data_IF_607361109006
#
_entry.id   IF_607361109006
#
_cell.length_a   1.000
_cell.length_b   1.000
_cell.length_c   1.000
_cell.angle_alpha   90.00
_cell.angle_beta   90.00
_cell.angle_gamma   90.00
#
_symmetry.space_group_name_H-M   'P 1'
#
loop_
_entity.id
_entity.type
_entity.pdbx_description
1 polymer ?
#
# COMPACT_ATOMS: atom_id res chain seq x y z
N UNK A 1 16.51 -12.36 2.57
CA UNK A 1 17.93 -11.34 3.23
C UNK A 1 17.20 -11.23 4.63
N UNK A 2 18.01 -11.02 5.30
CA UNK A 2 17.47 -10.71 7.07
C UNK A 2 17.85 -9.05 7.03
N UNK A 3 16.79 -8.29 6.86
CA UNK A 3 16.61 -7.21 6.79
C UNK A 3 16.64 -6.23 7.88
N UNK A 4 17.82 -5.51 8.12
CA UNK A 4 17.96 -4.89 9.88
C UNK A 4 16.69 -3.93 10.22
N UNK A 5 15.82 -3.66 10.96
CA UNK A 5 14.50 -3.49 11.36
C UNK A 5 15.10 -2.02 11.98
N UNK A 6 16.02 -2.45 13.33
CA UNK A 6 16.69 -1.85 13.80
C UNK A 6 17.24 -0.16 13.27
N UNK A 7 18.30 -0.58 12.39
CA UNK A 7 18.87 0.32 11.13
C UNK A 7 17.86 1.06 10.15
N UNK A 8 16.60 0.66 9.56
CA UNK A 8 15.69 1.23 8.90
C UNK A 8 15.04 2.17 9.63
N UNK A 9 14.25 2.11 10.73
CA UNK A 9 13.70 2.85 11.68
C UNK A 9 14.67 4.40 12.21
N UNK A 10 16.04 3.85 12.35
CA UNK A 10 16.73 4.70 12.76
C UNK A 10 17.29 5.62 11.66
N UNK A 11 17.23 5.43 10.71
CA UNK A 11 17.71 6.28 9.41
C UNK A 11 17.06 7.26 8.35
N UNK A 12 15.55 7.03 9.14
CA UNK A 12 14.53 7.83 8.47
C UNK A 12 14.11 8.93 9.63
N UNK A 13 13.59 10.48 9.28
CA UNK A 13 12.79 10.82 10.06
C UNK A 13 11.42 10.58 9.67
N UNK A 14 10.88 9.94 10.92
CA UNK A 14 9.35 9.62 10.52
C UNK A 14 8.43 11.02 10.89
N UNK A 15 7.51 10.97 10.05
CA UNK A 15 6.22 12.17 10.40
C UNK A 15 5.27 11.55 11.59
N UNK A 16 5.77 11.65 12.82
CA UNK A 16 5.04 11.78 14.13
C UNK A 16 3.88 12.54 13.83
N UNK A 17 2.57 12.05 13.58
CA UNK A 17 1.30 12.89 14.17
C UNK A 17 1.17 13.09 15.39
N UNK A 18 0.73 14.22 15.71
CA UNK A 18 1.23 14.96 17.14
C UNK A 18 0.75 14.16 18.22
N UNK A 19 1.91 13.54 18.66
CA UNK A 19 2.21 12.70 20.16
C UNK A 19 2.77 11.43 19.78
N UNK A 20 3.37 11.26 18.64
CA UNK A 20 4.23 9.84 18.48
C UNK A 20 3.50 9.32 18.31
N UNK A 21 2.07 8.97 18.39
CA UNK A 21 1.42 7.65 18.26
C UNK A 21 1.27 7.35 16.71
N UNK A 22 0.99 5.77 16.43
CA UNK A 22 0.34 5.88 15.03
C UNK A 22 -0.64 6.10 14.32
N UNK A 23 -0.95 6.47 13.32
CA UNK A 23 -2.40 7.59 12.86
C UNK A 23 -3.51 6.48 13.44
N UNK A 24 -4.08 7.33 14.43
CA UNK A 24 -5.74 7.00 14.99
C UNK A 24 -6.53 8.03 14.18
N UNK A 25 -6.90 7.76 13.08
CA UNK A 25 -8.53 8.93 12.61
C UNK A 25 -9.25 9.08 13.49
N UNK A 26 -9.12 9.59 14.76
CA UNK A 26 -9.83 9.93 15.72
C UNK A 26 -9.85 11.45 15.17
N UNK A 27 -11.17 11.79 14.76
CA UNK A 27 -11.57 13.14 14.21
C UNK A 27 -11.83 14.49 15.75
N UNK A 28 -11.04 14.63 16.09
CA UNK A 28 -10.74 15.57 16.85
C UNK A 28 -12.12 16.69 17.20
N UNK A 29 -12.48 16.58 15.60
CA UNK A 29 -14.13 18.03 16.19
C UNK A 29 -15.60 17.07 16.17
N UNK A 30 -15.43 16.53 17.34
CA UNK A 30 -16.92 15.93 17.43
C UNK A 30 -17.73 15.66 18.86
N UNK A 31 -18.93 15.58 19.19
CA UNK A 31 -19.14 15.97 20.41
C UNK A 31 -19.53 14.88 21.44
N UNK A 32 -18.66 14.83 22.21
CA UNK A 32 -18.87 14.14 23.81
C UNK A 32 -19.50 12.77 23.94
N UNK A 33 -19.18 11.41 23.51
CA UNK A 33 -19.79 10.41 23.64
C UNK A 33 -20.50 9.50 22.59
N UNK A 34 -20.17 9.87 21.38
CA UNK A 34 -20.14 8.83 19.82
C UNK A 34 -19.18 9.33 19.27
N UNK A 35 -18.63 7.53 19.24
CA UNK A 35 -18.21 7.76 17.46
C UNK A 35 -19.21 7.43 16.47
N UNK A 36 -19.13 8.50 15.75
CA UNK A 36 -19.39 8.54 14.18
C UNK A 36 -18.65 7.72 13.72
N UNK A 37 -18.78 6.58 12.83
CA UNK A 37 -17.80 6.45 11.65
C UNK A 37 -18.20 7.86 10.40
N UNK A 38 -17.33 8.17 9.90
CA UNK A 38 -17.49 9.42 8.90
C UNK A 38 -16.78 8.95 8.14
N UNK A 39 -17.43 8.96 6.22
CA UNK A 39 -16.61 8.73 5.65
C UNK A 39 -16.16 10.51 5.22
N UNK A 40 -14.85 10.70 4.67
CA UNK A 40 -13.92 11.49 4.02
C UNK A 40 -13.72 11.15 2.93
N UNK A 41 -13.96 12.16 1.80
CA UNK A 41 -13.44 12.54 0.56
C UNK A 41 -11.84 12.11 0.88
N UNK A 42 -10.88 11.01 -0.06
CA UNK A 42 -9.95 11.33 0.11
C UNK A 42 -8.95 12.09 -1.05
N UNK A 43 -8.30 12.79 -0.14
CA UNK A 43 -7.27 13.47 -0.41
C UNK A 43 -5.84 12.86 -1.29
N UNK A 44 -6.15 12.86 -2.44
CA UNK A 44 -5.09 11.73 -3.19
C UNK A 44 -3.43 12.41 -3.20
N UNK A 45 -3.41 13.62 -2.46
CA UNK A 45 -1.66 13.97 -1.97
C UNK A 45 -1.55 13.20 -0.41
N UNK A 46 -2.49 12.98 0.17
CA UNK A 46 -2.02 12.05 1.41
C UNK A 46 -2.89 10.47 1.76
N UNK A 47 -2.92 9.99 0.91
CA UNK A 47 -3.61 8.72 0.98
C UNK A 47 -2.74 7.79 0.76
N UNK A 48 -2.05 7.72 0.83
CA UNK A 48 -1.26 6.40 1.41
C UNK A 48 0.16 6.83 2.18
N UNK A 49 -0.18 6.33 3.78
CA UNK A 49 0.24 6.69 5.00
C UNK A 49 2.00 5.18 5.54
N UNK A 50 2.97 5.89 5.80
CA UNK A 50 3.61 5.50 5.89
C UNK A 50 4.53 5.69 7.45
N UNK A 51 4.25 5.15 8.20
CA UNK A 51 4.96 4.69 9.97
C UNK A 51 6.30 4.35 9.84
N UNK A 52 6.91 4.32 11.34
CA UNK A 52 7.76 3.30 11.96
C UNK A 52 7.76 1.74 11.96
N UNK A 53 6.60 1.37 11.80
CA UNK A 53 6.47 0.21 11.71
C UNK A 53 6.15 -0.99 10.37
N UNK A 54 6.44 0.46 9.11
CA UNK A 54 6.45 0.16 8.25
C UNK A 54 7.52 -1.64 7.20
N UNK A 55 8.45 -1.56 8.10
CA UNK A 55 9.75 -2.40 7.75
C UNK A 55 9.16 -3.72 8.46
N UNK A 56 8.55 -3.55 10.02
CA UNK A 56 8.07 -5.23 10.54
C UNK A 56 7.16 -5.57 9.94
N UNK A 57 6.17 -4.39 9.45
CA UNK A 57 4.67 -5.35 8.63
C UNK A 57 5.06 -5.58 7.14
N UNK A 58 6.10 -5.05 6.55
CA UNK A 58 6.41 -5.96 5.24
C UNK A 58 7.20 -7.33 5.19
N UNK A 59 7.84 -7.33 6.19
CA UNK A 59 8.39 -8.76 6.41
C UNK A 59 6.87 -9.61 6.81
N UNK A 60 6.17 -9.38 7.78
CA UNK A 60 5.25 -10.32 7.95
C UNK A 60 4.57 -10.36 6.89
N UNK A 61 3.95 -9.85 5.70
CA UNK A 61 3.37 -9.48 4.63
C UNK A 61 4.12 -10.80 4.11
N UNK A 62 5.80 -10.51 4.12
CA UNK A 62 5.85 -11.68 3.15
C UNK A 62 6.57 -12.57 3.64
N UNK A 63 6.56 -12.86 5.24
CA UNK A 63 6.53 -14.58 5.93
C UNK A 63 4.56 -14.49 5.55
N UNK A 64 3.60 -14.20 5.51
CA UNK A 64 2.41 -15.11 5.23
C UNK A 64 2.23 -15.58 3.96
N UNK A 65 2.78 -14.79 2.93
CA UNK A 65 3.11 -14.77 1.59
C UNK A 65 3.79 -16.27 1.05
N UNK A 66 4.53 -16.69 1.85
CA UNK A 66 5.29 -17.64 1.58
C UNK A 66 4.49 -18.51 2.04
N UNK A 67 4.02 -18.68 3.88
CA UNK A 67 3.10 -19.49 4.47
C UNK A 67 1.80 -19.74 4.27
N UNK A 68 0.99 -18.71 3.96
CA UNK A 68 -0.04 -19.27 4.02
C UNK A 68 -0.45 -18.13 2.41
N UNK A 69 0.01 -18.19 1.72
CA UNK A 69 -0.63 -17.44 0.61
C UNK A 69 -1.67 -17.21 0.06
N UNK A 70 -2.81 -18.70 -0.25
CA UNK A 70 -4.31 -18.57 -0.55
C UNK A 70 -4.73 -18.31 0.69
N UNK A 71 -4.72 -18.22 2.00
CA UNK A 71 -5.73 -17.11 2.76
C UNK A 71 -5.32 -15.41 2.99
N UNK A 72 -3.97 -15.23 2.25
CA UNK A 72 -3.86 -13.94 2.74
C UNK A 72 -4.14 -12.79 1.14
N UNK A 73 -4.15 -13.22 0.46
CA UNK A 73 -3.96 -12.90 -1.56
C UNK A 73 -5.13 -13.92 -2.17
N UNK A 74 -5.96 -13.05 -2.68
CA UNK A 74 -7.30 -13.34 -3.78
C UNK A 74 -7.08 -12.39 -4.80
N UNK A 75 -7.22 -13.02 -6.08
CA UNK A 75 -7.04 -11.88 -7.08
C UNK A 75 -7.91 -12.78 -8.29
N UNK A 76 -8.01 -11.74 -9.36
CA UNK A 76 -8.99 -12.52 -10.45
C UNK A 76 -8.09 -12.66 -12.11
N UNK A 77 -7.93 -12.75 -12.97
CA UNK A 77 -6.96 -13.05 -14.15
C UNK A 77 -7.75 -12.27 -15.28
N UNK A 78 -9.48 -12.14 -15.05
CA UNK A 78 -9.58 -11.43 -15.84
C UNK A 78 -9.49 -10.08 -16.76
N UNK A 79 -8.99 -10.15 -17.46
CA UNK A 79 -8.20 -9.17 -18.42
C UNK A 79 -8.71 -7.60 -18.09
N UNK A 80 -9.58 -7.15 -17.66
CA UNK A 80 -10.24 -5.42 -16.91
C UNK A 80 -9.51 -5.37 -15.68
N UNK A 81 -9.52 -6.46 -14.74
CA UNK A 81 -9.24 -6.13 -13.48
C UNK A 81 -7.65 -6.45 -13.49
N UNK A 82 -6.71 -7.08 -14.26
CA UNK A 82 -5.43 -7.37 -14.62
C UNK A 82 -5.15 -6.06 -14.89
N UNK A 83 -5.63 -5.01 -15.83
CA UNK A 83 -5.52 -3.50 -15.98
C UNK A 83 -5.61 -2.95 -14.92
N UNK A 84 -6.60 -2.97 -14.37
CA UNK A 84 -6.99 -2.14 -13.38
C UNK A 84 -6.04 -2.03 -11.93
N UNK A 85 -5.73 -3.67 -11.47
CA UNK A 85 -4.23 -3.51 -10.63
C UNK A 85 -2.86 -3.07 -11.39
N UNK A 86 -2.93 -3.18 -12.42
CA UNK A 86 -1.55 -2.39 -13.18
C UNK A 86 -1.53 -1.27 -12.76
N UNK A 87 -2.66 -0.37 -13.05
CA UNK A 87 -3.25 1.34 -12.90
C UNK A 87 -3.04 1.34 -11.51
N UNK A 88 -3.43 0.72 -10.58
CA UNK A 88 -2.64 1.02 -8.76
C UNK A 88 -1.47 1.31 -8.89
N UNK A 89 -0.45 -0.15 -9.71
CA UNK A 89 0.69 -0.75 -9.39
C UNK A 89 1.44 0.65 -9.97
N UNK A 90 0.79 1.13 -11.03
CA UNK A 90 1.42 2.35 -12.03
C UNK A 90 1.85 3.98 -11.27
N UNK A 91 0.71 3.91 -10.58
CA UNK A 91 0.09 5.26 -9.53
C UNK A 91 1.06 5.14 -8.40
N UNK A 92 0.74 4.16 -7.57
CA UNK A 92 1.79 3.95 -6.23
C UNK A 92 3.42 4.04 -7.12
N UNK A 93 3.96 3.65 -7.89
CA UNK A 93 5.41 3.85 -8.37
C UNK A 93 5.61 5.36 -8.61
N UNK A 94 4.57 6.28 -9.39
CA UNK A 94 4.50 7.49 -9.26
C UNK A 94 4.34 8.42 -8.42
N UNK A 95 3.57 7.69 -6.92
CA UNK A 95 3.28 8.55 -6.29
C UNK A 95 4.68 8.47 -4.57
N UNK A 96 4.70 7.29 -4.55
CA UNK A 96 5.77 6.93 -3.76
C UNK A 96 7.15 7.79 -3.89
N UNK A 97 7.63 7.91 -4.73
CA UNK A 97 8.99 8.60 -4.86
C UNK A 97 8.59 10.40 -4.45
N UNK A 98 7.82 10.78 -5.06
CA UNK A 98 7.23 12.14 -5.21
C UNK A 98 7.12 12.66 -3.76
N UNK A 99 6.05 11.42 -2.64
CA UNK A 99 5.99 11.98 -1.18
C UNK A 99 6.80 11.40 -0.28
N UNK A 100 7.56 10.46 -0.70
CA UNK A 100 8.63 9.65 0.27
C UNK A 100 9.91 9.97 -0.02
N UNK A 101 10.40 11.09 -1.45
CA UNK A 101 11.84 10.80 -1.97
C UNK A 101 12.75 10.21 -0.73
N UNK A 102 12.90 10.38 0.44
CA UNK A 102 13.89 9.97 1.61
C UNK A 102 13.71 8.10 1.58
N UNK A 103 13.05 7.65 1.31
CA UNK A 103 12.15 6.42 1.67
C UNK A 103 12.33 5.59 0.10
N UNK A 104 11.78 6.31 -0.79
CA UNK A 104 11.86 5.12 -2.32
C UNK A 104 12.47 6.68 -3.14
N UNK A 105 13.01 5.51 -4.59
CA UNK A 105 13.69 6.17 -5.92
C UNK A 105 12.91 5.64 -6.61
N UNK A 106 12.29 6.98 -7.64
CA UNK A 106 11.83 6.25 -8.99
C UNK A 106 13.26 6.02 -9.91
N UNK A 107 13.00 4.65 -10.65
CA UNK A 107 13.67 3.56 -11.34
C UNK A 107 12.78 3.65 -12.36
N UNK A 108 13.50 3.19 -13.58
CA UNK A 108 12.98 2.64 -15.21
C UNK A 108 12.26 1.67 -14.68
N UNK A 109 10.82 1.76 -15.35
CA UNK A 109 9.90 0.84 -15.06
C UNK A 109 9.60 0.08 -13.40
N UNK A 110 9.67 1.35 -12.44
CA UNK A 110 9.37 0.73 -11.17
C UNK A 110 10.00 1.80 -10.28
N UNK A 111 9.90 0.97 -9.26
CA UNK A 111 10.28 1.74 -7.69
C UNK A 111 11.35 1.23 -6.95
N UNK A 112 12.61 1.83 -5.90
CA UNK A 112 13.53 0.90 -5.42
C UNK A 112 13.17 1.39 -4.22
N UNK A 113 12.52 0.72 -2.76
CA UNK A 113 12.48 0.75 -1.51
C UNK A 113 13.82 0.81 -0.95
N UNK A 114 13.90 1.97 -0.52
CA UNK A 114 15.46 2.24 0.00
C UNK A 114 15.37 1.37 1.65
N UNK A 115 14.36 1.82 2.12
CA UNK A 115 13.58 0.97 3.99
C UNK A 115 13.97 -0.62 3.59
N UNK A 116 13.52 -1.43 2.47
CA UNK A 116 14.08 -3.12 2.39
C UNK A 116 15.09 -3.29 1.34
N UNK A 117 15.73 -2.64 0.93
CA UNK A 117 16.72 -2.37 -0.32
C UNK A 117 15.66 -3.70 -1.32
N UNK A 118 15.16 -3.24 -2.08
CA UNK A 118 14.25 -3.66 -3.15
C UNK A 118 13.83 -3.11 -3.55
N UNK A 119 13.63 -3.92 -5.34
CA UNK A 119 13.19 -3.04 -6.20
C UNK A 119 11.74 -3.63 -6.72
N UNK A 120 10.95 -3.04 -6.78
CA UNK A 120 9.62 -3.02 -7.31
C UNK A 120 9.03 -2.65 -8.56
N UNK A 121 9.27 -3.82 -9.67
CA UNK A 121 8.84 -3.58 -11.19
C UNK A 121 7.04 -3.33 -11.27
N UNK A 122 7.49 -2.10 -11.84
CA UNK A 122 6.18 -1.87 -12.75
C UNK A 122 5.73 -2.34 -14.43
N UNK A 123 6.71 -3.29 -14.71
CA UNK A 123 6.62 -3.98 -16.10
C UNK A 123 5.08 -5.22 -15.68
N UNK A 124 4.41 -4.76 -16.87
CA UNK A 124 3.17 -5.52 -17.33
C UNK A 124 3.87 -7.02 -17.74
N UNK A 125 5.11 -7.21 -18.09
CA UNK A 125 5.34 -8.53 -18.89
C UNK A 125 5.79 -9.27 -17.59
N UNK A 126 6.12 -9.02 -16.44
CA UNK A 126 6.30 -10.07 -15.22
C UNK A 126 5.14 -11.00 -14.99
N UNK A 127 5.90 -12.35 -14.53
CA UNK A 127 5.05 -13.17 -13.97
C UNK A 127 3.92 -12.70 -12.55
N UNK A 128 4.73 -11.62 -12.27
CA UNK A 128 4.13 -11.59 -10.57
C UNK A 128 2.81 -10.88 -10.42
N UNK A 129 1.28 -11.02 -9.99
CA UNK A 129 0.14 -9.98 -10.27
C UNK A 129 0.62 -9.01 -9.68
N UNK A 130 0.09 -7.54 -10.35
CA UNK A 130 0.49 -6.56 -9.66
C UNK A 130 -0.20 -6.16 -8.67
N UNK A 131 -0.88 -6.61 -7.94
CA UNK A 131 -2.00 -6.33 -6.84
C UNK A 131 -0.61 -6.61 -5.84
N UNK A 132 -0.02 -7.75 -6.14
CA UNK A 132 0.72 -8.45 -5.19
C UNK A 132 1.74 -7.62 -4.96
N UNK A 133 2.45 -6.77 -6.22
CA UNK A 133 3.82 -6.08 -6.21
C UNK A 133 3.22 -4.58 -5.62
N UNK A 134 1.67 -4.40 -5.71
CA UNK A 134 1.66 -2.89 -5.19
C UNK A 134 1.45 -3.33 -3.43
N UNK A 135 1.18 -4.48 -2.85
CA UNK A 135 1.11 -5.06 -1.25
C UNK A 135 2.52 -4.77 -1.02
N UNK A 136 3.43 -4.78 -1.71
CA UNK A 136 4.96 -4.90 -1.08
C UNK A 136 5.72 -3.74 -1.19
N UNK A 137 4.67 -1.89 -1.94
CA UNK A 137 5.15 -1.29 -1.37
C UNK A 137 4.59 -0.23 -0.31
N UNK A 138 3.31 -1.07 0.00
CA UNK A 138 2.34 -0.47 1.15
C UNK A 138 1.80 -0.79 2.05
N UNK A 139 1.77 0.01 3.26
CA UNK A 139 1.14 -1.01 4.78
C UNK A 139 0.10 -1.15 4.51
N UNK A 140 -0.93 -0.65 3.43
CA UNK A 140 -2.16 -1.10 3.21
C UNK A 140 -3.05 -1.86 2.64
N UNK A 141 -4.32 -2.49 2.78
CA UNK A 141 -4.66 -3.66 1.98
C UNK A 141 -5.29 -2.58 0.48
N UNK A 142 -5.23 -3.32 -0.54
CA UNK A 142 -5.86 -3.12 -1.72
C UNK A 142 -6.84 -3.58 -2.22
N UNK A 143 -7.87 -3.15 -2.50
CA UNK A 143 -8.93 -4.02 -2.97
C UNK A 143 -9.01 -3.56 -4.46
N UNK A 144 -9.56 -4.03 -5.44
CA UNK A 144 -9.95 -3.55 -6.99
C UNK A 144 -11.57 -3.69 -7.26
N UNK A 145 -12.33 -2.51 -7.06
CA UNK A 145 -13.84 -2.61 -7.43
C UNK A 145 -13.85 -2.10 -8.86
N UNK A 146 -14.96 -2.99 -9.82
CA UNK A 146 -15.30 -2.37 -11.25
C UNK A 146 -16.72 -2.91 -11.16
N UNK A 147 -17.18 -1.54 -12.01
CA UNK A 147 -18.63 -1.69 -12.43
C UNK A 147 -19.14 -2.39 -12.61
N UNK A 148 -20.25 -3.31 -12.74
CA UNK A 148 -20.57 -4.33 -13.48
C UNK A 148 -22.04 -3.92 -13.80
N UNK A 149 -22.12 -3.90 -15.17
CA UNK A 149 -23.55 -3.51 -15.27
C UNK A 149 -24.45 -4.36 -15.28
N UNK A 150 -24.88 -5.79 -15.13
CA UNK A 150 -25.73 -6.98 -15.23
C UNK A 150 -25.68 -6.32 -13.13
N UNK A 151 -25.29 -6.22 -12.39
CA UNK A 151 -25.39 -5.75 -11.24
C UNK A 151 -26.08 -4.22 -10.67
N UNK A 152 -25.57 -3.29 -11.57
CA UNK A 152 -25.77 -1.70 -11.82
C UNK A 152 -25.15 -1.18 -10.28
N UNK A 153 -23.47 -1.86 -10.05
CA UNK A 153 -22.83 -1.78 -8.88
C UNK A 153 -21.45 -1.65 -8.78
N UNK A 154 -20.81 -1.14 -8.05
CA UNK A 154 -19.13 -1.73 -8.50
C UNK A 154 -19.02 -3.28 -7.46
N UNK A 155 -18.29 -4.09 -8.30
CA UNK A 155 -18.50 -5.18 -7.13
C UNK A 155 -16.62 -5.60 -7.37
N UNK A 156 -16.16 -6.34 -6.47
CA UNK A 156 -14.97 -6.71 -5.42
C UNK A 156 -14.38 -7.65 -6.65
N UNK A 157 -13.89 -7.12 -7.66
CA UNK A 157 -13.00 -7.67 -8.51
C UNK A 157 -11.40 -8.86 -7.92
N UNK A 158 -10.74 -7.87 -7.58
CA UNK A 158 -9.93 -8.53 -6.58
C UNK A 158 -9.00 -8.01 -5.16
#
# INVERSE_FOLDING_TARGET
MVIDVEHVENSFSWETFKDGIPYLGTYKNEMPGRVKMHTQKLELENWVKIDHTYASQQREKERLLETKKDLVFVTNDDPSTVLAKQELLELLCDYLPKRYPDKFEAREKGVYNKMLDEFVSSNPDESDDPLLKASRLTQEDWCIMEWKEEHQAYCLTA
#
